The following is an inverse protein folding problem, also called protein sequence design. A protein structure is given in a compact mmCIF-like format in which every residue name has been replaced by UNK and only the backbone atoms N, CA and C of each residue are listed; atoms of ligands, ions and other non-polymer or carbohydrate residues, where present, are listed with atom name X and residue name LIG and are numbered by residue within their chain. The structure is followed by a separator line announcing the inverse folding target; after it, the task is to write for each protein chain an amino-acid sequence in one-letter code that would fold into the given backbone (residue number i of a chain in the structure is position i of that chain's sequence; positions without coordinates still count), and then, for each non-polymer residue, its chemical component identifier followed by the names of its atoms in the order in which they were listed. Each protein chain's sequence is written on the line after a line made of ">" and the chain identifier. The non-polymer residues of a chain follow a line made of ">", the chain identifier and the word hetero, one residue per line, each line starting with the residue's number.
data_IF_318795501815
#
_entry.id   IF_318795501815
#
_cell.length_a   1.000
_cell.length_b   1.000
_cell.length_c   1.000
_cell.angle_alpha   90.00
_cell.angle_beta   90.00
_cell.angle_gamma   90.00
#
_symmetry.space_group_name_H-M   'P 1'
#
loop_
_entity.id
_entity.type
_entity.pdbx_description
1 polymer ?
#
# COMPACT_ATOMS: atom_id res chain seq x y z
N UNK A 1 -5.91 1.27 -4.09
CA UNK A 1 -7.02 2.11 -5.18
C UNK A 1 -8.07 2.78 -4.30
N UNK A 2 -8.97 2.32 -3.04
CA UNK A 2 -9.92 3.30 -2.70
C UNK A 2 -9.67 3.89 -1.73
N UNK A 3 -8.42 4.27 -1.10
CA UNK A 3 -7.36 5.62 -0.62
C UNK A 3 -7.27 6.02 -1.77
N UNK A 4 -6.97 6.62 -2.72
CA UNK A 4 -6.68 7.01 -3.95
C UNK A 4 -7.78 7.68 -4.21
N UNK A 5 -9.00 6.89 -4.90
CA UNK A 5 -10.10 7.39 -4.79
C UNK A 5 -10.79 7.82 -3.86
N UNK A 6 -11.03 7.78 -3.35
CA UNK A 6 -12.29 8.34 -2.05
C UNK A 6 -10.88 9.94 -2.16
N UNK A 7 -9.84 9.31 -1.64
CA UNK A 7 -8.65 11.12 -1.13
C UNK A 7 -8.96 11.92 -2.66
N UNK A 8 -8.82 11.75 -3.69
CA UNK A 8 -9.41 12.45 -4.95
C UNK A 8 -10.18 13.18 -5.01
N UNK A 9 -11.65 12.71 -4.90
CA UNK A 9 -12.58 12.64 -4.79
C UNK A 9 -12.69 13.91 -4.02
N UNK A 10 -12.93 13.74 -2.53
CA UNK A 10 -12.35 14.47 -1.66
C UNK A 10 -11.59 15.79 -1.50
N UNK A 11 -10.72 15.50 -2.33
CA UNK A 11 -9.61 16.97 -2.77
C UNK A 11 -10.97 17.65 -4.26
N UNK A 12 -11.25 16.95 -4.93
CA UNK A 12 -12.28 17.46 -5.70
C UNK A 12 -13.15 18.38 -5.70
N UNK A 13 -13.91 17.84 -4.12
CA UNK A 13 -15.19 18.43 -3.21
C UNK A 13 -14.79 19.40 -2.47
N UNK A 14 -13.29 19.72 -1.98
CA UNK A 14 -13.05 20.08 -1.09
C UNK A 14 -12.50 21.76 -1.96
N UNK A 15 -12.26 21.54 -3.00
CA UNK A 15 -11.72 22.69 -4.00
C UNK A 15 -13.06 23.44 -5.04
N UNK A 16 -13.91 22.64 -4.48
CA UNK A 16 -15.13 22.99 -5.54
C UNK A 16 -15.78 24.65 -5.23
N UNK A 17 -16.08 25.56 -5.52
CA UNK A 17 -16.08 26.93 -5.04
C UNK A 17 -17.72 26.62 -4.46
N UNK A 18 -18.55 25.53 -4.99
CA UNK A 18 -19.93 25.40 -4.17
C UNK A 18 -20.01 24.46 -2.98
N UNK A 19 -20.78 25.88 -1.86
CA UNK A 19 -20.69 25.22 -0.55
C UNK A 19 -20.69 23.96 -0.49
N UNK A 20 -22.38 23.41 -0.93
CA UNK A 20 -23.20 21.94 -1.30
C UNK A 20 -21.72 21.17 -1.01
N UNK A 21 -21.27 20.93 -2.34
CA UNK A 21 -19.76 19.91 -2.67
C UNK A 21 -18.83 20.07 -1.92
N UNK A 22 -18.47 21.23 -1.44
CA UNK A 22 -17.29 21.19 -0.28
C UNK A 22 -17.73 20.56 1.09
N UNK A 23 -19.00 21.11 1.97
CA UNK A 23 -19.26 20.13 2.71
C UNK A 23 -19.60 18.62 2.44
N UNK A 24 -19.63 17.66 1.58
CA UNK A 24 -19.71 16.63 1.23
C UNK A 24 -18.13 16.07 1.97
N UNK A 25 -17.27 16.69 1.51
CA UNK A 25 -15.36 16.59 1.44
C UNK A 25 -15.56 15.43 3.00
N UNK A 26 -15.97 15.83 4.44
CA UNK A 26 -15.77 15.50 5.23
C UNK A 26 -16.18 14.08 5.48
N UNK A 27 -17.66 13.93 4.87
CA UNK A 27 -18.09 12.14 4.94
C UNK A 27 -16.83 11.43 4.08
N UNK A 28 -16.72 11.68 2.95
CA UNK A 28 -16.07 11.00 2.03
C UNK A 28 -14.98 10.77 2.90
N UNK A 29 -14.53 11.91 3.75
CA UNK A 29 -13.11 11.42 4.18
C UNK A 29 -13.37 10.40 5.47
N UNK A 30 -14.45 10.60 6.42
CA UNK A 30 -15.45 9.39 7.55
C UNK A 30 -14.77 7.79 6.23
N UNK A 31 -15.16 8.26 5.08
CA UNK A 31 -15.47 6.61 4.78
C UNK A 31 -13.80 6.09 4.48
N UNK A 32 -12.84 7.18 3.94
CA UNK A 32 -11.21 6.86 4.07
C UNK A 32 -10.86 7.15 5.18
N UNK A 33 -11.23 6.96 6.12
CA UNK A 33 -10.60 6.60 7.71
C UNK A 33 -10.87 5.60 7.95
N UNK A 34 -12.05 5.07 7.16
CA UNK A 34 -12.70 3.56 7.76
C UNK A 34 -11.94 2.29 6.60
N UNK A 35 -11.27 2.89 5.86
CA UNK A 35 -10.52 1.43 5.38
C UNK A 35 -9.33 1.29 6.21
N UNK A 36 -8.76 -0.06 5.70
CA UNK A 36 -7.71 -0.78 6.37
C UNK A 36 -6.59 0.08 7.03
N UNK A 37 -6.30 1.73 6.67
CA UNK A 37 -5.64 2.45 7.39
C UNK A 37 -5.67 3.52 7.28
N UNK A 38 -6.37 3.76 8.83
CA UNK A 38 -6.98 5.25 8.85
C UNK A 38 -5.75 6.16 8.91
N UNK A 39 -4.46 6.34 8.67
CA UNK A 39 -3.62 7.39 8.79
C UNK A 39 -3.37 8.02 7.58
N UNK A 40 -3.40 7.14 6.60
CA UNK A 40 -3.62 7.57 5.14
C UNK A 40 -4.29 8.48 4.91
N UNK A 41 -5.55 8.78 5.11
CA UNK A 41 -6.46 9.55 5.02
C UNK A 41 -6.19 10.74 5.56
N UNK A 42 -5.45 10.88 7.09
CA UNK A 42 -5.32 11.64 7.87
C UNK A 42 -4.22 12.46 7.40
N UNK A 43 -3.21 11.99 7.40
CA UNK A 43 -1.82 12.91 6.73
C UNK A 43 -2.17 13.36 5.20
N UNK A 44 -2.93 12.76 4.37
CA UNK A 44 -3.30 13.23 3.20
C UNK A 44 -4.36 14.68 2.91
N UNK A 45 -5.45 14.45 4.03
CA UNK A 45 -5.91 15.61 4.54
C UNK A 45 -5.62 16.46 5.55
N UNK A 46 -4.34 16.48 6.20
CA UNK A 46 -4.36 17.21 7.22
C UNK A 46 -3.77 18.71 7.13
N UNK A 47 -2.82 19.01 5.94
CA UNK A 47 -2.15 20.07 5.74
C UNK A 47 -3.55 21.14 5.01
N UNK A 48 -4.54 20.22 4.47
CA UNK A 48 -6.12 21.44 3.69
C UNK A 48 -6.53 21.60 4.70
N UNK A 49 -6.81 20.74 5.99
CA UNK A 49 -7.94 21.15 7.27
C UNK A 49 -6.97 22.22 7.44
N UNK A 50 -5.39 21.97 8.36
CA UNK A 50 -4.78 23.01 9.05
C UNK A 50 -4.90 24.85 8.49
N UNK A 51 -5.08 24.29 6.98
CA UNK A 51 -5.63 25.60 6.07
C UNK A 51 -6.48 26.45 6.81
N UNK A 52 -7.68 25.87 6.48
CA UNK A 52 -8.76 26.13 7.01
C UNK A 52 -8.75 26.92 8.70
N UNK A 53 -8.61 26.84 9.66
CA UNK A 53 -7.80 26.82 11.08
C UNK A 53 -6.93 28.13 10.43
N UNK A 54 -5.75 27.77 10.08
CA UNK A 54 -5.39 29.24 9.64
C UNK A 54 -5.56 30.70 9.12
N UNK A 55 -6.89 30.29 8.37
CA UNK A 55 -7.50 31.16 7.73
C UNK A 55 -8.63 31.56 8.26
N UNK A 56 -8.75 31.30 9.61
CA UNK A 56 -10.35 31.82 10.75
C UNK A 56 -11.49 31.02 10.24
N UNK A 57 -11.21 29.91 9.10
CA UNK A 57 -12.82 29.77 8.47
C UNK A 57 -12.87 28.55 9.76
N UNK A 58 -13.96 29.38 10.68
CA UNK A 58 -14.06 29.18 11.74
C UNK A 58 -15.66 28.03 11.64
N UNK A 59 -16.48 27.77 11.01
CA UNK A 59 -17.27 27.41 10.03
C UNK A 59 -17.08 25.80 9.83
N UNK A 60 -16.38 26.55 8.64
CA UNK A 60 -15.80 25.08 7.98
C UNK A 60 -14.65 24.03 9.24
N UNK A 61 -13.95 24.79 9.77
CA UNK A 61 -13.22 23.76 10.81
C UNK A 61 -14.29 23.23 11.75
N UNK A 62 -15.53 23.86 12.00
CA UNK A 62 -16.00 22.72 13.57
C UNK A 62 -16.99 22.23 12.69
N UNK A 63 -17.74 22.47 11.79
CA UNK A 63 -18.52 21.02 10.64
C UNK A 63 -16.94 20.06 10.49
N UNK A 64 -16.39 20.50 9.82
CA UNK A 64 -15.16 19.23 9.22
C UNK A 64 -14.62 18.76 10.74
N UNK A 65 -14.55 19.35 11.60
CA UNK A 65 -14.14 18.59 12.79
C UNK A 65 -14.64 17.60 13.47
N UNK A 66 -16.07 18.25 13.34
CA UNK A 66 -17.76 17.54 14.20
C UNK A 66 -17.75 16.14 13.39
N UNK A 67 -17.85 16.15 12.24
CA UNK A 67 -18.07 14.96 11.32
C UNK A 67 -17.24 14.00 11.35
N UNK A 68 -15.17 14.52 11.64
CA UNK A 68 -14.20 13.34 11.58
C UNK A 68 -14.01 13.01 13.03
N UNK A 69 -14.21 13.84 13.79
CA UNK A 69 -14.57 13.52 15.06
C UNK A 69 -15.64 11.98 14.98
N UNK A 70 -16.87 12.59 14.91
CA UNK A 70 -18.02 11.17 14.73
C UNK A 70 -17.61 10.38 14.36
N UNK A 71 -17.00 10.54 13.29
CA UNK A 71 -16.75 9.38 11.94
C UNK A 71 -15.58 8.31 12.64
N UNK A 72 -14.60 8.89 13.54
CA UNK A 72 -13.53 8.06 14.12
C UNK A 72 -13.71 8.00 15.40
N UNK A 73 -14.88 8.27 16.13
CA UNK A 73 -15.58 7.99 17.16
C UNK A 73 -16.45 6.41 16.18
N UNK A 74 -16.79 6.49 15.65
CA UNK A 74 -17.83 5.44 14.86
C UNK A 74 -16.76 4.08 14.47
N UNK A 75 -16.16 4.26 13.78
CA UNK A 75 -14.80 3.71 13.57
C UNK A 75 -14.62 2.81 14.69
N UNK A 76 -13.76 3.42 15.66
CA UNK A 76 -13.36 3.16 16.37
C UNK A 76 -13.80 2.38 17.60
N UNK A 77 -15.59 2.26 18.07
CA UNK A 77 -16.92 1.42 18.58
C UNK A 77 -16.77 0.54 17.78
N UNK A 78 -17.20 0.44 16.54
CA UNK A 78 -17.22 -0.75 15.17
C UNK A 78 -15.88 -1.52 15.49
N UNK A 79 -14.65 -1.17 15.30
CA UNK A 79 -13.59 -1.90 15.21
C UNK A 79 -13.57 -2.65 16.97
N UNK A 80 -13.41 -1.95 17.79
CA UNK A 80 -13.83 -2.29 19.43
C UNK A 80 -14.80 -3.48 19.45
N UNK A 81 -15.90 -3.52 18.70
CA UNK A 81 -17.17 -4.49 18.28
C UNK A 81 -16.52 -5.90 17.72
N UNK A 82 -15.65 -5.86 16.98
CA UNK A 82 -15.10 -6.80 15.81
C UNK A 82 -13.62 -6.99 16.27
N UNK A 83 -12.86 -6.45 16.51
CA UNK A 83 -11.54 -7.16 16.72
C UNK A 83 -11.11 -8.33 17.32
N UNK A 84 -10.30 -9.08 16.74
CA UNK A 84 -10.37 -10.74 17.59
C UNK A 84 -9.32 -9.88 18.36
N UNK A 85 -9.64 -11.41 19.55
CA UNK A 85 -8.48 -11.39 20.47
C UNK A 85 -7.02 -11.34 20.20
N UNK A 86 -6.34 -10.61 20.47
CA UNK A 86 -4.90 -10.70 20.20
C UNK A 86 -4.58 -9.89 18.84
N UNK A 87 -5.70 -8.73 19.00
CA UNK A 87 -5.09 -7.48 17.28
C UNK A 87 -4.26 -6.26 18.42
N UNK A 88 -3.33 -5.32 17.71
CA UNK A 88 -2.37 -4.62 17.82
C UNK A 88 -2.69 -3.41 18.29
N UNK A 89 -2.49 -3.01 19.53
CA UNK A 89 -3.14 -2.32 20.46
C UNK A 89 -2.68 -0.72 19.46
N UNK A 90 -3.23 0.19 19.54
CA UNK A 90 -3.42 1.81 19.24
C UNK A 90 -1.84 1.85 19.12
N UNK A 91 -1.35 1.87 20.05
CA UNK A 91 0.05 2.76 20.82
C UNK A 91 1.18 1.89 20.13
N UNK A 92 0.51 0.54 19.29
CA UNK A 92 2.27 -0.07 18.31
C UNK A 92 2.45 1.13 17.50
N UNK A 93 1.82 1.85 16.89
CA UNK A 93 2.09 3.00 15.91
C UNK A 93 2.96 4.46 16.36
N UNK A 94 3.38 4.27 17.82
CA UNK A 94 4.16 5.01 18.05
C UNK A 94 5.70 4.32 18.60
N UNK A 95 5.62 3.19 18.23
CA UNK A 95 6.68 1.86 18.09
C UNK A 95 7.95 2.62 17.59
N UNK A 96 9.45 2.91 18.36
CA UNK A 96 10.57 3.35 17.66
C UNK A 96 10.77 2.74 16.14
N UNK A 97 11.19 4.28 15.63
CA UNK A 97 11.53 3.79 14.11
C UNK A 97 12.46 2.79 13.19
N UNK A 98 12.30 2.44 13.06
CA UNK A 98 13.03 0.96 12.32
C UNK A 98 13.84 1.17 11.17
N UNK A 99 15.21 1.20 12.00
CA UNK A 99 16.54 1.63 10.98
C UNK A 99 16.50 0.99 9.77
N UNK A 100 16.10 -0.13 9.07
CA UNK A 100 15.89 -0.67 7.80
C UNK A 100 14.64 0.13 7.15
N UNK A 101 14.36 1.00 7.50
CA UNK A 101 13.44 2.10 6.86
C UNK A 101 14.63 2.80 6.48
N UNK A 102 15.35 3.44 6.30
CA UNK A 102 16.93 4.46 5.61
C UNK A 102 17.12 3.76 4.33
N UNK A 103 16.76 2.51 3.99
CA UNK A 103 16.99 1.66 2.92
C UNK A 103 15.92 1.04 2.67
N UNK A 104 14.86 0.93 2.99
CA UNK A 104 13.30 0.80 2.35
C UNK A 104 13.19 1.71 1.74
N UNK A 105 13.10 2.74 2.42
CA UNK A 105 11.97 4.10 1.79
C UNK A 105 12.59 4.67 0.32
N UNK A 106 13.80 4.91 0.26
CA UNK A 106 14.34 5.21 -1.01
C UNK A 106 14.06 4.35 -2.12
N UNK A 107 14.11 2.60 -1.51
CA UNK A 107 13.90 1.81 -2.22
C UNK A 107 12.06 2.08 -3.25
N UNK A 108 11.57 2.21 -1.85
CA UNK A 108 9.88 2.30 -2.23
C UNK A 108 9.40 3.99 -3.17
N UNK A 109 10.86 4.73 -3.33
CA UNK A 109 10.01 5.75 -4.30
C UNK A 109 10.62 5.05 -5.31
N UNK A 110 11.68 4.59 -5.46
CA UNK A 110 12.42 3.82 -7.10
C UNK A 110 10.70 3.01 -7.20
N UNK A 111 9.87 2.60 -6.46
CA UNK A 111 8.62 2.16 -7.04
C UNK A 111 7.59 2.90 -7.22
N UNK A 112 7.65 4.19 -7.18
CA UNK A 112 7.02 5.65 -7.58
C UNK A 112 7.20 5.77 -9.03
N UNK A 113 8.56 5.80 -8.92
CA UNK A 113 9.57 6.03 -10.36
C UNK A 113 8.89 4.83 -11.40
N UNK A 114 9.17 4.00 -10.98
CA UNK A 114 9.38 2.22 -11.87
C UNK A 114 7.70 2.30 -12.21
N UNK A 115 6.65 2.53 -11.51
CA UNK A 115 5.11 2.06 -12.36
C UNK A 115 4.37 3.70 -12.40
N UNK A 116 4.95 5.21 -11.83
CA UNK A 116 4.54 6.05 -12.75
C UNK A 116 4.98 6.49 -14.06
N UNK A 117 4.52 7.21 -15.41
CA UNK A 117 5.29 7.23 -16.44
C UNK A 117 6.06 8.40 -15.71
N UNK A 118 7.51 8.13 -16.64
CA UNK A 118 8.93 8.57 -16.68
C UNK A 118 8.97 9.97 -16.31
N UNK A 119 8.03 10.85 -16.86
CA UNK A 119 7.56 11.78 -17.38
C UNK A 119 6.83 12.62 -16.05
N UNK A 120 6.23 11.50 -14.97
CA UNK A 120 5.79 12.00 -13.93
C UNK A 120 6.76 12.55 -13.07
N UNK A 121 7.25 12.04 -12.08
CA UNK A 121 8.08 11.97 -11.30
C UNK A 121 9.51 13.21 -11.24
N UNK A 122 9.75 13.30 -12.98
CA UNK A 122 10.50 14.34 -13.20
C UNK A 122 9.89 16.02 -13.10
N UNK A 123 8.90 15.70 -14.10
CA UNK A 123 7.39 17.09 -13.90
C UNK A 123 6.83 17.64 -12.11
N UNK A 124 6.82 16.38 -11.62
CA UNK A 124 6.46 16.19 -9.89
C UNK A 124 7.88 17.17 -9.21
N UNK A 125 9.05 16.59 -9.71
CA UNK A 125 10.56 17.48 -9.61
C UNK A 125 10.68 18.97 -9.41
N UNK A 126 10.47 19.60 -10.69
CA UNK A 126 9.96 20.71 -11.43
C UNK A 126 9.03 21.40 -10.48
N UNK A 127 7.80 20.75 -10.08
CA UNK A 127 7.17 21.23 -9.30
C UNK A 127 7.12 21.45 -7.77
N UNK A 128 7.42 20.84 -7.33
CA UNK A 128 8.07 21.09 -5.84
C UNK A 128 9.15 22.07 -5.75
N UNK A 129 10.11 22.18 -7.19
CA UNK A 129 10.84 23.23 -6.75
C UNK A 129 10.47 24.91 -6.79
N UNK A 130 8.85 25.10 -7.05
CA UNK A 130 8.66 25.88 -7.04
C UNK A 130 7.37 26.13 -5.95
N UNK A 131 7.83 25.38 -5.03
CA UNK A 131 6.62 25.24 -3.78
C UNK A 131 6.08 26.61 -3.20
N UNK A 132 7.43 27.90 -2.54
CA UNK A 132 6.44 28.75 -2.49
C UNK A 132 5.89 29.82 -2.82
N UNK A 133 5.74 29.53 -4.85
CA UNK A 133 5.28 30.15 -5.37
C UNK A 133 3.60 29.69 -6.29
N UNK A 134 3.61 28.32 -5.47
CA UNK A 134 2.17 27.46 -5.69
C UNK A 134 1.11 28.44 -5.04
N UNK A 135 -0.30 28.07 -5.78
CA UNK A 135 -1.29 27.97 -5.19
C UNK A 135 -1.44 27.49 -3.72
N UNK A 136 -2.41 28.11 -3.46
CA UNK A 136 -2.54 27.90 -1.63
C UNK A 136 -2.35 26.15 -1.50
N UNK A 137 -3.71 25.94 -2.68
CA UNK A 137 -4.27 24.42 -2.76
C UNK A 137 -3.02 23.34 -3.18
N UNK A 138 -2.33 23.91 -4.10
CA UNK A 138 -0.75 22.98 -4.87
C UNK A 138 0.11 23.23 -3.76
N UNK A 139 -0.13 24.29 -2.67
CA UNK A 139 1.14 23.67 -1.76
C UNK A 139 0.51 22.91 -0.67
N UNK A 140 -0.31 22.80 -0.38
CA UNK A 140 -1.03 21.77 0.66
C UNK A 140 -1.28 20.20 -0.32
N UNK A 141 -1.08 20.32 -1.48
CA UNK A 141 -1.02 18.81 -1.71
C UNK A 141 0.45 18.42 -2.10
N UNK A 142 1.57 19.36 -1.92
CA UNK A 142 2.64 19.19 -2.09
C UNK A 142 3.30 18.58 0.01
N UNK A 143 2.42 19.84 0.45
CA UNK A 143 2.32 19.50 1.90
C UNK A 143 2.01 17.68 2.74
N UNK A 144 0.84 17.73 1.91
CA UNK A 144 0.40 15.83 2.08
C UNK A 144 1.17 15.09 1.48
N UNK A 145 1.55 15.33 0.11
CA UNK A 145 2.83 14.28 -0.04
C UNK A 145 3.89 14.32 0.93
N UNK A 146 4.05 15.25 1.04
CA UNK A 146 5.53 15.69 2.10
C UNK A 146 5.43 14.91 3.33
N UNK A 147 4.23 15.16 4.18
CA UNK A 147 4.02 14.70 4.99
C UNK A 147 3.51 13.02 5.13
N UNK A 148 2.71 12.57 4.19
CA UNK A 148 2.57 11.11 3.80
C UNK A 148 3.88 10.66 3.83
N UNK A 149 4.92 10.87 2.53
CA UNK A 149 6.20 10.19 2.80
C UNK A 149 7.39 9.96 4.33
N UNK A 150 7.19 11.74 4.83
CA UNK A 150 7.89 11.48 5.80
C UNK A 150 7.16 10.54 7.37
N UNK A 151 6.09 10.56 7.48
CA UNK A 151 5.37 9.93 8.59
C UNK A 151 6.03 8.92 8.05
N UNK A 152 6.22 7.86 6.69
CA UNK A 152 5.95 6.54 6.66
C UNK A 152 7.70 6.35 6.77
N UNK A 153 8.54 7.34 6.95
CA UNK A 153 9.93 7.03 6.65
C UNK A 153 10.35 6.48 8.19
N UNK A 154 9.87 7.44 8.73
CA UNK A 154 9.81 7.32 10.49
C UNK A 154 8.65 5.98 11.00
N UNK A 155 8.16 5.56 10.38
CA UNK A 155 7.21 4.00 10.69
C UNK A 155 8.04 3.11 10.84
N UNK A 156 7.86 2.36 11.75
CA UNK A 156 8.44 1.10 12.10
C UNK A 156 7.89 -0.24 11.26
N UNK A 157 6.59 0.07 10.89
CA UNK A 157 6.33 -1.37 9.97
C UNK A 157 6.59 -0.83 8.46
N UNK A 158 7.74 -1.87 7.68
CA UNK A 158 7.29 -1.81 6.11
C UNK A 158 5.57 -1.76 5.55
N UNK A 159 5.63 -1.58 4.42
CA UNK A 159 4.52 -1.38 3.29
C UNK A 159 4.14 -3.21 3.35
N UNK A 160 4.91 -4.15 3.73
CA UNK A 160 5.31 -5.36 3.64
C UNK A 160 5.43 -5.79 2.14
N UNK A 161 4.85 -6.31 1.60
CA UNK A 161 4.95 -7.30 0.00
C UNK A 161 3.70 -6.16 -0.95
N UNK A 162 4.70 -5.49 -1.87
CA UNK A 162 3.71 -4.81 -2.65
C UNK A 162 4.54 -4.41 -4.57
N UNK A 163 3.42 -4.37 -5.23
CA UNK A 163 3.97 -3.94 -6.61
C UNK A 163 4.82 -2.41 -6.92
N UNK A 164 3.63 -1.58 -6.09
CA UNK A 164 3.76 -0.42 -6.17
C UNK A 164 4.28 0.30 -4.60
N UNK A 165 4.16 1.14 -4.32
CA UNK A 165 4.69 2.74 -2.74
C UNK A 165 2.75 2.26 -1.92
N UNK A 166 2.57 1.59 -1.36
CA UNK A 166 1.01 1.54 -0.72
C UNK A 166 0.80 2.85 0.02
N UNK A 167 2.26 3.26 1.18
CA UNK A 167 1.98 4.16 1.59
C UNK A 167 1.77 5.78 1.04
N UNK A 168 2.38 5.72 -0.18
CA UNK A 168 1.93 6.99 -1.00
C UNK A 168 1.13 6.62 -1.68
N UNK A 169 0.24 6.01 -2.16
CA UNK A 169 -0.64 5.96 -3.15
C UNK A 169 -1.60 6.19 -3.00
N UNK A 170 -2.52 6.60 -1.63
CA UNK A 170 -3.42 7.55 -1.11
C UNK A 170 -3.14 9.34 -1.63
N UNK A 171 -1.80 9.70 -1.60
CA UNK A 171 -1.43 11.05 -2.16
C UNK A 171 -0.94 11.19 -3.48
N UNK A 172 -1.25 10.09 -4.35
CA UNK A 172 -0.86 10.28 -6.12
C UNK A 172 -1.53 11.59 -6.66
N UNK A 173 -3.00 11.46 -6.21
CA UNK A 173 -3.95 12.56 -6.73
C UNK A 173 -3.15 14.22 -6.69
N UNK A 174 -2.23 14.10 -5.09
CA UNK A 174 -2.00 15.61 -4.91
C UNK A 174 -0.08 15.40 -5.82
N UNK A 175 0.93 14.51 -5.95
CA UNK A 175 1.32 14.22 -6.52
C UNK A 175 1.38 14.61 -8.24
N UNK A 176 0.25 14.51 -9.31
CA UNK A 176 -0.42 14.68 -9.83
C UNK A 176 -0.32 16.16 -10.34
N UNK A 177 -1.03 17.07 -9.52
CA UNK A 177 -1.37 18.35 -8.86
C UNK A 177 0.27 19.35 -9.76
N UNK A 178 1.18 18.32 -8.37
CA UNK A 178 2.30 18.86 -8.66
C UNK A 178 3.03 18.71 -10.10
N UNK A 179 3.00 17.87 -10.88
CA UNK A 179 3.38 17.27 -11.72
C UNK A 179 2.82 18.58 -12.82
N UNK A 180 1.24 18.42 -12.64
CA UNK A 180 0.93 19.84 -13.80
C UNK A 180 1.48 21.29 -13.66
N UNK A 181 1.99 21.64 -12.45
CA UNK A 181 3.05 23.04 -12.41
C UNK A 181 4.49 22.73 -13.01
N UNK A 182 4.67 21.45 -12.51
CA UNK A 182 6.43 21.29 -13.43
C UNK A 182 6.06 21.26 -15.15
N UNK A 183 4.68 20.93 -15.06
CA UNK A 183 4.51 20.84 -16.65
C UNK A 183 4.88 22.46 -17.81
N UNK A 184 3.71 23.33 -16.52
CA UNK A 184 3.60 24.91 -16.66
C UNK A 184 5.12 25.47 -16.69
N UNK A 185 5.74 25.23 -15.73
CA UNK A 185 7.29 25.89 -15.66
C UNK A 185 8.20 25.30 -16.58
N UNK A 186 7.67 23.60 -17.06
CA UNK A 186 8.77 23.68 -18.45
C UNK A 186 8.69 23.90 -19.35
N UNK A 187 6.73 24.07 -19.95
CA UNK A 187 6.13 25.06 -21.35
C UNK A 187 6.89 26.18 -21.59
N UNK A 188 7.03 27.01 -19.72
CA UNK A 188 7.49 28.44 -19.64
C UNK A 188 9.06 28.29 -20.32
N UNK A 189 9.73 27.82 -20.02
CA UNK A 189 11.01 27.50 -19.66
C UNK A 189 11.64 26.70 -21.03
N UNK A 190 10.99 25.98 -21.54
CA UNK A 190 11.80 25.55 -23.13
C UNK A 190 10.85 25.67 -24.43
N UNK A 191 9.53 26.13 -24.00
CA UNK A 191 8.89 26.69 -25.15
C UNK A 191 7.48 25.36 -25.25
N UNK A 192 6.41 25.14 -25.75
CA UNK A 192 5.19 24.41 -25.41
C UNK A 192 5.47 23.37 -26.17
N UNK A 193 6.18 23.74 -27.60
CA UNK A 193 6.24 22.98 -28.80
C UNK A 193 7.26 21.53 -27.89
N UNK A 194 8.35 22.10 -27.08
CA UNK A 194 9.04 20.89 -26.91
C UNK A 194 9.06 20.42 -25.39
N UNK A 195 8.05 21.22 -24.92
CA UNK A 195 7.50 20.45 -23.39
C UNK A 195 6.89 19.53 -23.94
N UNK A 196 5.55 19.30 -25.07
CA UNK A 196 4.54 18.70 -25.45
C UNK A 196 5.68 17.33 -25.96
N UNK A 197 6.79 17.64 -26.80
CA UNK A 197 7.57 16.76 -27.65
C UNK A 197 8.44 15.69 -26.38
N UNK A 198 8.63 16.10 -25.01
CA UNK A 198 9.24 15.67 -23.87
C UNK A 198 7.87 14.75 -23.56
N UNK A 199 6.79 15.42 -22.80
CA UNK A 199 5.79 14.83 -22.56
C UNK A 199 5.07 13.47 -23.14
N UNK A 200 4.80 13.66 -24.27
CA UNK A 200 4.75 12.61 -25.70
C UNK A 200 5.77 11.73 -25.86
N UNK A 201 6.88 11.79 -25.61
CA UNK A 201 8.03 10.98 -26.16
C UNK A 201 8.24 9.93 -24.32
N UNK A 202 7.74 10.74 -23.46
CA UNK A 202 8.16 9.63 -22.09
C UNK A 202 6.59 9.11 -21.98
N UNK A 203 5.30 9.35 -22.11
CA UNK A 203 4.46 8.67 -22.37
C UNK A 203 4.21 6.95 -23.13
N UNK A 204 5.10 7.63 -24.51
CA UNK A 204 5.52 6.81 -25.63
C UNK A 204 6.94 5.63 -24.80
N UNK A 205 7.61 6.25 -24.18
CA UNK A 205 8.95 5.33 -23.47
C UNK A 205 7.94 4.63 -22.34
N UNK A 206 7.19 4.97 -21.78
CA UNK A 206 6.25 4.37 -20.39
C UNK A 206 5.53 3.24 -21.31
N UNK A 207 4.82 3.49 -22.14
CA UNK A 207 3.59 2.79 -23.35
C UNK A 207 4.45 1.39 -23.66
N UNK A 208 5.48 1.60 -24.44
CA UNK A 208 6.43 1.06 -25.58
C UNK A 208 7.15 0.16 -24.71
N UNK A 209 8.09 0.84 -23.81
CA UNK A 209 8.98 -0.04 -23.09
C UNK A 209 8.90 -0.22 -21.71
N UNK A 210 8.69 0.86 -21.13
CA UNK A 210 8.27 0.12 -19.29
C UNK A 210 7.25 -0.90 -19.20
N UNK A 211 6.37 -0.63 -19.36
CA UNK A 211 4.86 -1.57 -19.56
C UNK A 211 5.03 -3.20 -20.03
N UNK A 212 5.70 -3.09 -20.89
CA UNK A 212 6.02 -4.36 -21.49
C UNK A 212 7.44 -5.20 -20.61
N UNK A 213 7.86 -4.18 -20.43
CA UNK A 213 8.85 -4.74 -19.20
C UNK A 213 8.64 -5.25 -17.98
N UNK A 214 7.70 -4.50 -17.17
CA UNK A 214 6.98 -4.30 -16.24
C UNK A 214 5.83 -5.68 -16.64
N UNK A 215 5.17 -5.86 -17.18
CA UNK A 215 4.53 -7.29 -17.49
C UNK A 215 5.78 -8.54 -17.54
N UNK A 216 6.46 -8.42 -18.47
CA UNK A 216 7.52 -9.51 -18.37
C UNK A 216 8.46 -9.82 -16.68
N UNK A 217 8.50 -9.28 -16.27
CA UNK A 217 9.41 -8.67 -14.98
C UNK A 217 7.99 -9.66 -14.13
N UNK A 218 7.19 -8.65 -13.89
CA UNK A 218 5.61 -9.01 -13.27
C UNK A 218 5.27 -10.76 -13.70
N UNK A 219 5.84 -11.69 -14.85
CA UNK A 219 5.09 -12.80 -15.29
C UNK A 219 6.29 -13.56 -14.54
N UNK A 220 7.51 -13.35 -14.89
CA UNK A 220 8.69 -14.04 -14.57
C UNK A 220 8.74 -14.37 -13.08
N UNK A 221 8.22 -13.23 -12.53
CA UNK A 221 8.34 -13.86 -11.07
C UNK A 221 7.08 -14.12 -10.41
N UNK A 222 6.01 -14.17 -10.78
CA UNK A 222 4.62 -15.00 -10.83
C UNK A 222 4.85 -16.29 -10.75
N UNK A 223 5.30 -16.76 -12.24
CA UNK A 223 5.34 -18.05 -12.75
C UNK A 223 5.39 -18.99 -11.89
N UNK A 224 6.75 -19.03 -11.41
CA UNK A 224 7.21 -20.20 -9.86
C UNK A 224 5.78 -20.05 -8.94
N UNK A 225 5.23 -19.04 -8.53
CA UNK A 225 4.14 -19.51 -7.47
C UNK A 225 3.10 -19.96 -8.16
N UNK A 226 2.57 -19.64 -9.39
CA UNK A 226 1.29 -20.00 -10.23
C UNK A 226 1.73 -21.43 -10.68
N UNK A 227 2.77 -21.96 -10.85
CA UNK A 227 3.24 -23.25 -11.15
C UNK A 227 3.22 -24.14 -9.73
N UNK A 228 3.42 -23.73 -8.51
CA UNK A 228 3.87 -24.02 -7.18
C UNK A 228 2.04 -24.50 -7.24
N UNK A 229 1.02 -23.22 -7.21
CA UNK A 229 -0.45 -22.99 -6.97
C UNK A 229 -1.22 -24.10 -7.74
N UNK A 230 -0.55 -24.37 -9.03
CA UNK A 230 -0.97 -25.83 -10.02
C UNK A 230 -0.45 -27.37 -8.98
N UNK A 231 0.29 -27.26 -8.86
CA UNK A 231 1.39 -28.83 -8.40
C UNK A 231 0.64 -28.78 -7.12
N UNK A 232 0.29 -27.90 -5.95
CA UNK A 232 0.05 -28.41 -4.66
C UNK A 232 -1.73 -28.66 -4.92
N UNK A 233 -2.92 -27.96 -6.19
CA UNK A 233 -4.02 -28.33 -6.18
C UNK A 233 -4.07 -29.91 -7.26
N UNK A 234 -2.98 -30.10 -7.65
CA UNK A 234 -2.83 -31.55 -8.55
C UNK A 234 -2.80 -33.02 -7.38
N UNK A 235 -2.30 -32.81 -6.68
CA UNK A 235 -1.60 -33.60 -5.62
C UNK A 235 -3.32 -34.79 -5.42
N UNK A 236 -3.34 -35.51 -5.46
CA UNK A 236 -4.19 -36.36 -4.81
C UNK A 236 -4.19 -37.21 -3.60
N UNK A 237 -4.35 -35.87 -2.62
CA UNK A 237 -4.60 -35.89 -1.23
C UNK A 237 -6.24 -35.06 -0.67
N UNK A 238 -6.09 -34.97 0.53
CA UNK A 238 -7.66 -34.66 1.36
C UNK A 238 -7.19 -33.50 1.60
N UNK A 239 -5.65 -33.05 2.03
CA UNK A 239 -5.34 -31.59 2.39
C UNK A 239 -3.37 -32.04 1.94
N UNK A 240 -2.81 -31.13 1.40
CA UNK A 240 -1.73 -30.83 1.28
C UNK A 240 -1.17 -29.88 2.25
N UNK A 241 0.10 -29.85 3.07
CA UNK A 241 0.02 -28.65 3.73
C UNK A 241 2.11 -28.60 3.45
N UNK A 242 2.39 -27.71 3.77
CA UNK A 242 3.41 -27.33 4.12
C UNK A 242 4.12 -25.92 4.98
N UNK A 243 4.91 -25.84 5.24
CA UNK A 243 5.51 -24.80 6.04
C UNK A 243 5.76 -23.11 5.03
N UNK A 244 5.28 -21.94 5.73
CA UNK A 244 5.55 -21.18 4.69
C UNK A 244 6.77 -20.61 4.72
N UNK A 245 7.28 -20.84 5.73
CA UNK A 245 8.44 -20.20 5.74
C UNK A 245 9.70 -20.82 5.10
N UNK A 246 9.47 -21.95 4.52
CA UNK A 246 10.07 -22.78 3.69
C UNK A 246 10.66 -22.31 2.40
N UNK A 247 9.74 -21.12 1.60
CA UNK A 247 10.20 -20.31 0.62
C UNK A 247 9.19 -19.08 0.78
N UNK A 248 9.90 -17.76 0.26
CA UNK A 248 9.85 -16.40 0.51
C UNK A 248 8.18 -16.65 -0.56
N UNK A 249 7.35 -15.83 0.51
CA UNK A 249 5.95 -15.73 0.17
C UNK A 249 5.03 -16.86 -0.13
N UNK A 250 5.50 -18.35 -0.28
CA UNK A 250 4.96 -19.22 0.19
C UNK A 250 3.22 -19.60 0.81
N UNK A 251 3.26 -18.58 2.06
CA UNK A 251 2.14 -18.21 2.90
C UNK A 251 0.88 -18.01 1.37
N UNK A 252 1.02 -17.38 0.39
CA UNK A 252 0.53 -16.85 -0.78
C UNK A 252 -0.15 -18.20 -1.45
N UNK A 253 0.32 -19.25 -1.13
CA UNK A 253 0.14 -20.34 -1.94
C UNK A 253 -1.17 -21.20 -0.83
N UNK A 254 -1.22 -20.89 -0.07
CA UNK A 254 -2.79 -21.06 1.01
C UNK A 254 -3.62 -20.67 0.58
N UNK A 255 -4.46 -21.01 -0.60
CA UNK A 255 -5.75 -20.57 -1.31
C UNK A 255 -7.26 -21.77 -1.52
N UNK A 256 -7.88 -21.57 -0.24
CA UNK A 256 -8.99 -22.71 -0.76
C UNK A 256 -10.10 -22.03 -1.22
N UNK A 257 -10.73 -22.45 -2.06
CA UNK A 257 -12.27 -22.50 -2.12
C UNK A 257 -13.40 -22.33 -0.64
N UNK A 258 -13.86 -20.95 -0.98
CA UNK A 258 -14.93 -20.38 0.27
C UNK A 258 -15.48 -21.14 0.92
N UNK A 259 -16.14 -22.31 0.50
CA UNK A 259 -17.00 -23.17 0.77
C UNK A 259 -16.02 -24.81 1.33
N UNK A 260 -14.74 -24.66 0.81
CA UNK A 260 -13.97 -26.09 1.46
C UNK A 260 -14.60 -27.03 0.37
N UNK A 261 -14.94 -27.44 -0.17
CA UNK A 261 -15.59 -27.71 -1.43
C UNK A 261 -14.56 -28.55 -2.11
N UNK A 262 -13.51 -27.63 -2.62
CA UNK A 262 -12.16 -28.31 -3.64
C UNK A 262 -11.46 -29.24 -2.48
N UNK A 263 -10.94 -30.09 -3.34
CA UNK A 263 -9.87 -31.18 -2.82
C UNK A 263 -8.60 -30.74 -3.41
N UNK A 264 -7.04 -30.88 -2.90
CA UNK A 264 -7.09 -30.75 -1.60
C UNK A 264 -7.46 -29.62 -0.89
N UNK A 265 -7.59 -29.64 0.01
CA UNK A 265 -6.97 -28.55 1.34
C UNK A 265 -6.13 -28.27 1.34
N UNK A 266 -5.52 -26.34 1.57
CA UNK A 266 -4.01 -26.04 1.01
C UNK A 266 -3.79 -25.85 2.65
N UNK A 267 -3.37 -26.09 3.77
CA UNK A 267 -3.08 -25.92 4.89
C UNK A 267 -1.57 -24.96 5.01
N UNK A 268 -1.39 -24.66 6.99
CA UNK A 268 0.00 -24.60 6.72
C UNK A 268 0.63 -25.36 8.18
N UNK A 269 1.73 -25.81 8.00
CA UNK A 269 2.14 -26.66 9.20
C UNK A 269 2.61 -25.29 10.34
N UNK A 270 2.85 -24.04 10.06
CA UNK A 270 3.53 -22.93 11.31
C UNK A 270 2.51 -22.93 12.22
N UNK A 271 1.32 -22.87 12.13
CA UNK A 271 0.52 -23.23 13.32
C UNK A 271 0.20 -24.49 14.16
N UNK A 272 1.03 -25.26 13.53
CA UNK A 272 0.63 -26.93 14.01
C UNK A 272 1.81 -27.45 15.51
N UNK A 273 1.22 -27.81 16.53
CA UNK A 273 2.62 -27.69 17.32
C UNK A 273 3.17 -29.47 16.79
N UNK A 274 3.93 -29.53 17.57
CA UNK A 274 5.21 -30.77 17.25
C UNK A 274 4.27 -32.18 16.98
N UNK A 275 3.47 -32.49 18.02
CA UNK A 275 2.90 -33.67 18.20
C UNK A 275 1.55 -33.91 17.14
N UNK A 276 1.30 -32.65 16.89
CA UNK A 276 0.02 -32.67 15.11
C UNK A 276 1.29 -32.49 14.53
N UNK A 277 1.97 -32.95 13.70
CA UNK A 277 2.94 -32.74 12.80
C UNK A 277 3.10 -34.41 12.60
N UNK A 278 3.61 -34.92 13.78
CA UNK A 278 3.94 -36.21 13.62
C UNK A 278 2.26 -37.05 13.59
N UNK A 279 1.44 -36.62 14.02
CA UNK A 279 -0.46 -37.02 13.30
C UNK A 279 -0.64 -37.10 12.27
N UNK A 280 0.02 -35.83 11.67
CA UNK A 280 -0.24 -35.32 10.01
C UNK A 280 0.58 -36.53 9.07
N UNK A 281 1.81 -36.46 9.44
CA UNK A 281 2.56 -37.57 8.68
C UNK A 281 2.33 -39.18 8.88
N UNK A 282 1.53 -39.32 10.14
CA UNK A 282 1.00 -40.53 9.95
C UNK A 282 -0.57 -40.90 8.77
N UNK A 283 -0.74 -39.62 8.96
CA UNK A 283 -2.43 -39.60 8.13
C UNK A 283 -2.34 -40.26 6.58
N UNK A 284 -2.69 -41.08 5.73
CA UNK A 284 -3.18 -41.29 4.76
C UNK A 284 -3.67 -40.29 3.56
N UNK A 285 -4.15 -39.42 3.73
CA UNK A 285 -5.31 -38.91 3.15
C UNK A 285 -4.11 -37.21 3.28
N UNK A 286 -2.61 -36.71 3.79
CA UNK A 286 -2.75 -35.82 3.86
C UNK A 286 -1.29 -36.31 3.52
N UNK A 287 -0.87 -35.40 2.18
CA UNK A 287 0.40 -35.14 1.93
C UNK A 287 1.21 -33.63 2.52
N UNK A 288 2.15 -33.76 2.99
CA UNK A 288 3.04 -32.62 3.32
C UNK A 288 4.55 -32.48 2.74
N UNK A 289 4.66 -31.58 2.06
CA UNK A 289 4.97 -30.83 1.12
C UNK A 289 6.39 -30.04 1.24
N UNK A 290 7.84 -30.58 0.93
CA UNK A 290 8.80 -29.93 1.54
C UNK A 290 9.23 -28.80 0.91
N UNK A 291 10.21 -28.26 1.47
CA UNK A 291 11.54 -27.01 0.40
C UNK A 291 11.54 -27.21 -0.47
N UNK A 292 11.91 -28.72 -0.75
CA UNK A 292 12.62 -29.64 -2.01
C UNK A 292 11.74 -29.55 -3.46
N UNK A 293 10.78 -29.71 -2.65
CA UNK A 293 9.79 -29.48 -3.92
C UNK A 293 9.58 -27.91 -4.55
N UNK A 294 9.22 -27.47 -3.40
CA UNK A 294 9.60 -25.78 -4.07
C UNK A 294 10.30 -25.26 -4.74
N UNK A 295 11.41 -25.75 -3.98
CA UNK A 295 12.75 -24.92 -4.21
C UNK A 295 12.59 -25.80 -6.20
N UNK A 296 12.63 -26.69 -6.64
CA UNK A 296 12.18 -27.34 -7.76
C UNK A 296 11.60 -26.26 -9.15
N UNK A 297 10.44 -25.68 -8.79
CA UNK A 297 9.92 -25.06 -9.00
C UNK A 297 10.06 -23.55 -9.18
N UNK A 298 11.25 -23.02 -9.20
CA UNK A 298 11.83 -22.10 -9.10
C UNK A 298 11.36 -20.77 -7.86
N UNK A 299 10.88 -21.34 -6.32
CA UNK A 299 11.05 -20.93 -6.00
C UNK A 299 12.18 -20.04 -4.94
N UNK A 300 12.37 -18.73 -4.35
CA UNK A 300 13.44 -19.21 -3.74
C UNK A 300 13.33 -19.10 -1.99
N UNK A 301 14.67 -20.42 -2.35
CA UNK A 301 14.31 -20.93 -0.69
C UNK A 301 15.80 -20.42 -0.08
N UNK A 302 16.04 -19.48 -0.09
CA UNK A 302 16.50 -18.88 1.49
C UNK A 302 15.91 -19.05 1.94
N UNK A 303 16.13 -20.26 3.08
CA UNK A 303 15.98 -20.54 4.28
C UNK A 303 16.20 -19.20 5.21
N UNK A 304 15.22 -18.33 5.91
CA UNK A 304 15.77 -17.28 6.81
C UNK A 304 16.01 -17.82 8.07
N UNK A 305 16.94 -18.36 8.13
CA UNK A 305 18.02 -18.55 9.37
C UNK A 305 17.57 -17.54 10.80
N UNK A 306 16.85 -18.35 11.40
CA UNK A 306 16.68 -17.04 12.79
C UNK A 306 15.09 -17.02 12.80
N UNK A 307 13.94 -16.70 13.64
CA UNK A 307 13.77 -16.33 14.35
C UNK A 307 13.33 -14.35 14.56
N UNK A 308 14.18 -13.45 13.90
CA UNK A 308 14.32 -12.47 13.40
C UNK A 308 13.01 -12.04 12.89
N UNK A 309 13.26 -12.94 11.51
CA UNK A 309 12.06 -12.48 10.88
C UNK A 309 10.60 -12.46 10.78
N UNK A 310 9.96 -12.19 11.94
CA UNK A 310 8.49 -11.88 12.10
C UNK A 310 8.04 -10.97 11.98
N UNK A 311 7.96 -10.80 10.38
CA UNK A 311 7.38 -9.04 10.18
C UNK A 311 5.98 -8.47 10.54
N UNK A 312 5.55 -9.35 11.35
CA UNK A 312 4.40 -8.92 12.03
C UNK A 312 4.49 -9.46 13.75
N UNK A 313 5.23 -9.29 14.06
CA UNK A 313 5.47 -10.02 15.89
C UNK A 313 4.26 -10.73 16.09
N UNK A 314 3.83 -11.98 15.39
CA UNK A 314 2.76 -12.42 15.50
C UNK A 314 3.14 -13.80 16.56
N UNK A 315 4.01 -13.56 17.86
CA UNK A 315 4.28 -14.77 18.21
C UNK A 315 5.30 -14.34 19.18
N UNK A 316 5.96 -13.90 20.39
CA UNK A 316 6.16 -14.75 21.18
C UNK A 316 5.13 -14.16 22.28
N UNK A 317 4.11 -14.71 22.21
CA UNK A 317 3.85 -14.92 23.90
C UNK A 317 4.78 -15.87 24.76
N UNK A 318 5.14 -15.19 25.77
CA UNK A 318 5.33 -15.68 27.05
C UNK A 318 4.33 -16.17 28.11
#
# INVERSE_FOLDING_TARGET
>A
PAHLALNTIWLWLYCRPDRRSFYLAPFLGVLAIGLHQPIVHALFAAPFLLRLVRQRRWPATIIFGGIYLAGCAGWYLWRMHFQSVGAASVGSIFNPANPKMLIIQPMNILLVVGWASLVTPLLAVLGFRRFFRLSLIVQDAALSCLLTFCFYYFFYLDQAHGWGYRYLHGALGCLMLIAVVGWNDLSETVGAVRAKSFLLLGLACSLLLQLPLRCLQAEAFIRPFARAAALLKAIPAGMVVFDPRDTWYSGDLIRNDPFLQNRPLIGTLHAVQPEGVAILQQSSNVQIVDHSVLAKLGLSTERFEDARYDPFRLGRGK
#
